data_IF_797499681151
#
_entry.id   IF_797499681151
#
_cell.length_a   1.000
_cell.length_b   1.000
_cell.length_c   1.000
_cell.angle_alpha   90.00
_cell.angle_beta   90.00
_cell.angle_gamma   90.00
#
_symmetry.space_group_name_H-M   'P 1'
#
loop_
_entity.id
_entity.type
_entity.pdbx_description
1 polymer ?
#
# COMPACT_ATOMS: atom_id res chain seq x y z
N UNK A 1 -0.98 -27.42 4.17
CA UNK A 1 0.15 -26.38 4.61
C UNK A 1 -0.04 -24.80 4.51
N UNK A 2 -0.18 -24.71 6.10
CA UNK A 2 -0.20 -23.30 6.85
C UNK A 2 1.20 -22.37 6.11
N UNK A 3 0.67 -21.56 5.56
CA UNK A 3 1.33 -20.35 4.88
C UNK A 3 2.24 -19.85 6.45
N UNK A 4 3.36 -20.02 6.33
CA UNK A 4 4.26 -19.18 7.49
C UNK A 4 3.85 -17.45 7.19
N UNK A 5 3.12 -16.79 8.31
CA UNK A 5 3.28 -15.55 8.29
C UNK A 5 4.32 -15.01 8.23
N UNK A 6 4.37 -13.81 6.73
CA UNK A 6 5.01 -12.98 6.32
C UNK A 6 5.39 -11.73 7.26
N UNK A 7 6.68 -11.58 8.14
CA UNK A 7 6.51 -9.91 8.53
C UNK A 7 6.66 -9.24 7.61
N UNK A 8 5.90 -7.69 7.60
CA UNK A 8 5.67 -6.67 7.01
C UNK A 8 7.55 -6.04 6.99
N UNK A 9 8.42 -6.26 6.73
CA UNK A 9 9.57 -5.99 5.88
C UNK A 9 10.82 -6.02 4.92
N UNK A 10 11.19 -5.21 4.35
CA UNK A 10 12.22 -6.17 3.45
C UNK A 10 12.32 -7.64 2.85
N UNK A 11 11.96 -8.40 2.45
CA UNK A 11 12.80 -9.31 2.40
C UNK A 11 14.45 -9.64 1.46
N UNK A 12 15.20 -10.25 2.51
CA UNK A 12 16.56 -10.13 2.21
C UNK A 12 17.14 -11.00 1.27
N UNK A 13 16.17 -12.22 0.85
CA UNK A 13 16.81 -13.03 -0.70
C UNK A 13 16.24 -12.79 -1.38
N UNK A 14 16.67 -12.01 -2.27
CA UNK A 14 16.46 -11.36 -3.76
C UNK A 14 16.04 -12.60 -4.79
N UNK A 15 15.96 -13.33 -4.89
CA UNK A 15 15.00 -14.79 -5.82
C UNK A 15 14.20 -14.83 -4.54
N UNK A 16 13.77 -14.97 -3.85
CA UNK A 16 12.32 -15.43 -2.73
C UNK A 16 11.82 -14.06 -3.11
N UNK A 17 12.15 -13.04 -3.15
CA UNK A 17 11.84 -11.54 -3.12
C UNK A 17 10.83 -11.38 -4.22
N UNK A 18 11.82 -11.87 -5.55
CA UNK A 18 10.95 -11.44 -6.53
C UNK A 18 10.09 -12.69 -7.07
N UNK A 19 10.21 -13.84 -6.48
CA UNK A 19 9.20 -14.63 -6.15
C UNK A 19 7.63 -14.37 -5.64
N UNK A 20 8.00 -13.70 -4.75
CA UNK A 20 6.61 -13.75 -3.88
C UNK A 20 6.60 -11.86 -4.51
N UNK A 21 7.18 -11.23 -4.99
CA UNK A 21 7.02 -10.25 -5.40
C UNK A 21 5.53 -10.45 -6.69
N UNK A 22 6.06 -11.30 -7.73
CA UNK A 22 4.98 -11.90 -8.92
C UNK A 22 3.78 -12.24 -8.06
N UNK A 23 3.61 -13.24 -7.10
CA UNK A 23 2.74 -13.64 -6.67
C UNK A 23 1.55 -12.25 -6.40
N UNK A 24 2.27 -11.65 -5.09
CA UNK A 24 1.35 -10.82 -5.00
C UNK A 24 0.95 -9.42 -5.71
N UNK A 25 2.13 -8.75 -6.45
CA UNK A 25 1.53 -8.07 -7.38
C UNK A 25 0.50 -8.26 -8.42
N UNK A 26 0.35 -9.83 -8.59
CA UNK A 26 -0.99 -10.43 -9.41
C UNK A 26 -2.16 -10.62 -8.34
N UNK A 27 -1.62 -10.98 -7.33
CA UNK A 27 -2.96 -10.81 -5.98
C UNK A 27 -3.31 -9.54 -6.06
N UNK A 28 -3.26 -8.61 -6.30
CA UNK A 28 -3.42 -7.05 -5.88
C UNK A 28 -3.98 -6.44 -6.87
N UNK A 29 -3.27 -6.80 -8.36
CA UNK A 29 -4.45 -6.52 -9.90
C UNK A 29 -5.55 -7.14 -9.63
N UNK A 30 -5.87 -8.36 -9.26
CA UNK A 30 -7.01 -9.60 -9.31
C UNK A 30 -7.78 -8.69 -8.54
N UNK A 31 -7.52 -8.66 -7.28
CA UNK A 31 -8.46 -7.42 -6.51
C UNK A 31 -8.54 -6.50 -6.76
N UNK A 32 -7.98 -5.28 -7.49
CA UNK A 32 -8.54 -4.56 -7.72
C UNK A 32 -9.52 -4.24 -9.08
N UNK A 33 -9.33 -5.22 -10.21
CA UNK A 33 -10.14 -5.69 -11.20
C UNK A 33 -11.27 -6.22 -9.98
N UNK A 34 -11.61 -6.85 -9.65
CA UNK A 34 -12.74 -7.59 -8.84
C UNK A 34 -13.37 -6.61 -8.30
N UNK A 35 -12.47 -5.96 -7.69
CA UNK A 35 -13.71 -4.01 -7.23
C UNK A 35 -13.91 -3.28 -8.37
N UNK A 36 -12.75 -3.54 -9.64
CA UNK A 36 -13.74 -2.16 -10.23
C UNK A 36 -14.88 -2.86 -11.29
N UNK A 37 -15.04 -4.24 -11.33
CA UNK A 37 -16.08 -4.70 -11.98
C UNK A 37 -17.19 -4.96 -10.75
N UNK A 38 -16.99 -5.20 -9.83
CA UNK A 38 -18.09 -5.38 -8.72
C UNK A 38 -18.78 -3.77 -8.04
N UNK A 39 -18.13 -2.78 -8.25
CA UNK A 39 -18.70 -1.45 -7.55
C UNK A 39 -18.51 -0.45 -8.49
N UNK A 40 -18.27 -1.18 -10.19
CA UNK A 40 -18.05 -0.11 -10.92
C UNK A 40 -17.06 1.23 -10.74
N UNK A 41 -16.14 1.15 -10.61
CA UNK A 41 -14.96 1.99 -9.84
C UNK A 41 -14.04 1.81 -11.11
N UNK A 42 -13.16 3.08 -11.47
CA UNK A 42 -12.19 3.51 -11.81
C UNK A 42 -10.87 3.18 -11.19
N UNK A 43 -9.65 2.60 -10.84
CA UNK A 43 -8.82 2.34 -10.57
C UNK A 43 -7.62 1.98 -11.61
N UNK A 44 -6.65 2.72 -11.04
CA UNK A 44 -4.87 2.66 -11.96
C UNK A 44 -3.98 2.27 -10.78
N UNK A 45 -3.19 1.51 -10.94
CA UNK A 45 -1.91 0.92 -10.12
C UNK A 45 -0.73 1.09 -11.13
N UNK A 46 0.39 1.60 -10.72
CA UNK A 46 1.17 1.61 -10.87
C UNK A 46 2.11 1.23 -10.09
N UNK A 47 3.23 -0.20 -10.68
CA UNK A 47 4.34 -0.57 -9.61
C UNK A 47 5.86 -0.39 -9.72
N UNK A 48 6.44 0.44 -9.23
CA UNK A 48 7.68 0.27 -9.83
C UNK A 48 8.95 -0.98 -8.93
N UNK A 49 9.83 -1.48 -9.47
CA UNK A 49 10.19 -2.26 -9.07
C UNK A 49 11.97 -1.67 -9.24
N UNK A 50 12.58 -1.71 -7.71
CA UNK A 50 14.27 -0.87 -7.94
C UNK A 50 14.78 -2.36 -8.72
N UNK A 51 15.84 -1.88 -9.65
CA UNK A 51 16.22 -2.51 -10.64
C UNK A 51 17.12 -2.00 -11.83
N UNK A 52 17.42 -2.05 -12.79
CA UNK A 52 17.90 -1.53 -13.88
C UNK A 52 17.37 -0.83 -15.30
N UNK A 53 15.96 -1.39 -14.94
CA UNK A 53 15.06 -1.46 -16.10
C UNK A 53 13.95 -1.03 -15.86
N UNK A 54 13.34 0.30 -16.40
CA UNK A 54 12.37 0.92 -16.30
C UNK A 54 10.66 0.11 -16.56
N UNK A 55 10.98 -1.13 -15.70
CA UNK A 55 9.76 -1.96 -16.46
C UNK A 55 8.45 -1.86 -15.69
N UNK A 56 7.76 -0.11 -15.11
CA UNK A 56 6.63 -0.51 -14.20
C UNK A 56 5.33 -1.37 -14.71
N UNK A 57 4.83 -1.66 -14.00
CA UNK A 57 3.80 -2.43 -14.00
C UNK A 57 3.03 -1.66 -13.98
N UNK A 58 2.00 -1.27 -15.04
CA UNK A 58 0.78 -0.27 -15.35
C UNK A 58 -0.58 -1.08 -15.52
N UNK A 59 -1.30 -1.08 -14.52
CA UNK A 59 -2.31 -1.84 -14.83
C UNK A 59 -3.82 -0.64 -14.80
N UNK A 60 -4.78 -1.30 -15.29
CA UNK A 60 -5.16 -2.47 -16.22
C UNK A 60 -4.37 -2.56 -17.58
N UNK A 61 -4.32 -1.68 -18.49
CA UNK A 61 -3.14 -1.92 -19.69
C UNK A 61 -2.44 -0.20 -19.69
N UNK A 62 -1.68 -0.02 -19.86
CA UNK A 62 -0.70 1.10 -20.14
C UNK A 62 -1.65 2.58 -20.57
N UNK A 63 -2.30 1.73 -21.68
CA UNK A 63 -3.55 2.96 -22.41
C UNK A 63 -4.61 3.23 -21.37
N UNK A 64 -5.32 2.16 -20.76
CA UNK A 64 -6.64 2.44 -19.37
C UNK A 64 -6.04 2.91 -18.66
N UNK A 65 -5.20 2.91 -17.83
CA UNK A 65 -4.05 3.33 -16.99
C UNK A 65 -4.05 4.91 -17.15
N UNK A 66 -3.51 5.49 -18.63
CA UNK A 66 -2.83 6.57 -19.26
C UNK A 66 -4.26 7.27 -19.25
N UNK A 67 -5.69 6.93 -19.47
CA UNK A 67 -6.68 7.74 -19.68
C UNK A 67 -6.78 8.55 -18.10
N UNK A 68 -7.18 7.04 -17.22
CA UNK A 68 -7.35 7.36 -15.42
C UNK A 68 -6.50 8.04 -15.15
N UNK A 69 -5.31 8.10 -15.71
CA UNK A 69 -4.26 9.18 -14.81
C UNK A 69 -4.58 10.31 -15.59
N UNK A 70 -5.04 10.47 -16.40
CA UNK A 70 -4.92 12.26 -17.17
C UNK A 70 -6.71 12.61 -16.26
N UNK A 71 -7.48 11.90 -16.47
CA UNK A 71 -8.62 12.14 -15.40
C UNK A 71 -8.96 12.04 -13.88
N UNK A 72 -7.86 11.52 -12.98
CA UNK A 72 -7.17 11.74 -12.28
C UNK A 72 -5.81 13.67 -11.86
N UNK A 73 -5.62 13.37 -12.93
CA UNK A 73 -4.81 14.56 -12.93
C UNK A 73 -5.55 16.23 -13.14
N UNK A 74 -6.60 16.06 -13.90
CA UNK A 74 -7.72 16.92 -14.41
C UNK A 74 -8.32 17.99 -13.10
N UNK A 75 -8.23 16.57 -11.56
CA UNK A 75 -8.66 17.40 -10.56
C UNK A 75 -7.74 18.56 -9.80
N UNK A 76 -8.22 19.07 -9.38
CA UNK A 76 -7.29 20.76 -8.37
C UNK A 76 -6.32 19.99 -7.82
N UNK A 77 -5.11 20.43 -7.10
CA UNK A 77 -4.65 19.94 -6.03
C UNK A 77 -5.12 19.56 -5.11
N UNK A 78 -5.67 21.04 -4.28
CA UNK A 78 -6.69 20.72 -3.19
C UNK A 78 -7.57 19.14 -3.21
N UNK A 79 -8.30 19.29 -4.18
CA UNK A 79 -9.35 18.16 -4.40
C UNK A 79 -8.94 16.85 -4.23
N UNK A 80 -7.41 16.55 -4.71
CA UNK A 80 -6.35 15.35 -4.51
C UNK A 80 -5.96 15.12 -3.28
N UNK A 81 -5.43 16.57 -2.84
CA UNK A 81 -4.96 16.32 -1.06
C UNK A 81 -5.63 15.73 -0.24
N UNK A 82 -6.86 16.05 -0.12
CA UNK A 82 -7.96 16.04 0.54
C UNK A 82 -8.21 14.26 0.87
N UNK A 83 -8.25 13.78 -0.11
CA UNK A 83 -8.32 12.21 -0.48
C UNK A 83 -6.44 11.29 -0.74
N UNK A 84 -5.68 11.82 -0.44
CA UNK A 84 -4.71 11.17 -0.79
C UNK A 84 -4.23 10.84 0.28
N UNK A 85 -3.92 9.36 0.42
CA UNK A 85 -3.25 8.42 1.51
C UNK A 85 -2.09 8.20 1.27
N UNK A 86 -0.67 9.20 1.96
CA UNK A 86 0.44 8.82 1.76
C UNK A 86 0.88 7.60 2.39
N UNK A 87 1.93 6.84 2.17
CA UNK A 87 2.50 5.88 3.11
C UNK A 87 2.94 6.19 4.51
N UNK A 88 3.91 6.80 4.14
CA UNK A 88 4.69 8.55 5.43
C UNK A 88 3.28 8.71 6.04
N UNK A 89 1.74 9.31 5.82
CA UNK A 89 1.09 9.65 6.94
C UNK A 89 0.18 8.63 7.12
N UNK A 90 0.40 7.53 6.39
CA UNK A 90 -0.02 6.02 7.21
C UNK A 90 0.67 5.43 8.38
N UNK A 91 2.08 5.61 8.29
CA UNK A 91 3.30 5.48 9.05
C UNK A 91 2.88 5.61 9.80
N UNK A 92 3.09 7.45 10.36
CA UNK A 92 2.98 7.91 11.37
C UNK A 92 1.96 8.01 12.29
N UNK A 93 0.29 7.68 11.71
CA UNK A 93 -0.56 7.25 12.04
C UNK A 93 -0.69 6.27 13.00
N UNK A 94 0.21 5.16 12.70
CA UNK A 94 0.30 4.25 13.37
C UNK A 94 1.37 3.97 14.27
N UNK A 95 2.25 4.96 13.94
CA UNK A 95 3.37 5.37 15.72
C UNK A 95 2.65 6.14 15.98
N UNK A 96 2.20 6.95 15.97
CA UNK A 96 1.37 7.59 16.97
C UNK A 96 0.20 7.02 18.06
N UNK A 97 -0.74 5.75 17.18
CA UNK A 97 -1.29 5.26 18.06
C UNK A 97 -0.30 4.27 19.21
N UNK A 98 0.49 3.37 18.28
CA UNK A 98 1.40 2.75 19.47
C UNK A 98 2.06 3.67 20.70
N UNK A 99 2.15 4.60 19.88
CA UNK A 99 2.98 5.60 21.09
C UNK A 99 1.61 5.81 22.00
N UNK A 100 0.85 6.37 21.50
CA UNK A 100 -0.35 6.72 22.34
C UNK A 100 -0.58 5.26 23.72
N UNK A 101 -1.03 4.34 23.26
CA UNK A 101 -0.94 3.05 23.43
C UNK A 101 -0.01 2.48 24.33
N UNK A 102 1.38 2.98 24.61
CA UNK A 102 2.41 2.86 24.96
C UNK A 102 2.48 3.72 26.48
N UNK A 103 1.83 4.85 26.21
CA UNK A 103 2.15 6.02 27.11
C UNK A 103 0.48 5.85 27.86
N UNK A 104 -0.34 5.28 27.98
CA UNK A 104 -1.42 4.84 28.31
C UNK A 104 -1.32 3.43 29.26
N UNK A 105 -0.10 2.90 29.06
CA UNK A 105 -0.05 1.31 29.49
C UNK A 105 1.37 1.85 30.51
N UNK A 106 2.11 2.45 30.49
CA UNK A 106 3.20 3.15 31.40
C UNK A 106 2.53 4.04 32.50
N UNK A 107 1.78 4.40 32.63
CA UNK A 107 0.22 5.54 33.32
C UNK A 107 0.15 4.09 34.31
N UNK A 108 -0.77 2.89 34.23
CA UNK A 108 -1.07 2.33 34.48
C UNK A 108 -0.33 1.64 35.32
N UNK A 109 0.94 1.39 34.87
CA UNK A 109 1.81 0.58 35.89
C UNK A 109 2.21 1.55 36.84
N UNK A 110 2.98 2.68 36.37
CA UNK A 110 2.98 4.29 38.09
C UNK A 110 2.13 4.09 38.77
N UNK A 111 0.52 4.06 38.59
CA UNK A 111 -0.86 3.70 39.72
C UNK A 111 -0.84 2.31 40.63
N UNK A 112 0.12 1.39 39.78
CA UNK A 112 0.04 0.35 40.64
C UNK A 112 1.21 -0.23 41.57
N UNK A 113 2.09 0.51 41.23
CA UNK A 113 3.61 0.69 42.12
C UNK A 113 3.39 1.49 42.95
N UNK A 114 2.17 2.57 43.47
CA UNK A 114 2.47 3.44 44.16
C UNK A 114 0.78 2.77 45.23
#
# INVERSE_FOLDING_TARGET
MTKSRIKHEQIPNVTRRNVIFGRRANGLLKKANELSILCGVDIGIVIHKQGRENNAILSPSPEIFGQRLHKYLDFSNLERDKKMVLHEKYLEQMISKDTDYILKSMKRTEVKES
#
